data_IF_937610830563
#
_entry.id   IF_937610830563
#
_cell.length_a   1.000
_cell.length_b   1.000
_cell.length_c   1.000
_cell.angle_alpha   90.00
_cell.angle_beta   90.00
_cell.angle_gamma   90.00
#
_symmetry.space_group_name_H-M   'P 1'
#
loop_
_entity.id
_entity.type
_entity.pdbx_description
1 polymer ?
#
# COMPACT_ATOMS: atom_id res chain seq x y z
N UNK A 1 1.37 -32.32 17.30
CA UNK A 1 0.89 -32.37 15.99
C UNK A 1 -0.12 -31.08 15.84
N UNK A 2 0.76 -30.39 14.84
CA UNK A 2 0.76 -28.99 14.61
C UNK A 2 -0.79 -29.16 13.44
N UNK A 3 -1.34 -28.01 13.90
CA UNK A 3 -2.56 -27.90 13.10
C UNK A 3 -2.04 -26.92 12.42
N UNK A 4 -1.44 -27.26 11.18
CA UNK A 4 -0.95 -25.81 9.93
C UNK A 4 -2.33 -25.48 9.20
N UNK A 5 -2.96 -24.53 9.97
CA UNK A 5 -3.77 -23.54 9.20
C UNK A 5 -3.67 -22.69 7.77
N UNK A 6 -3.62 -23.90 7.09
CA UNK A 6 -3.53 -23.43 5.62
C UNK A 6 -4.75 -24.48 4.62
N UNK A 7 -5.65 -24.23 4.75
CA UNK A 7 -6.85 -25.08 3.78
C UNK A 7 -7.71 -24.16 2.85
N UNK A 8 -7.05 -23.84 1.81
CA UNK A 8 -8.10 -23.90 0.71
C UNK A 8 -7.01 -24.73 -0.39
N UNK A 9 -6.98 -25.46 -1.21
CA UNK A 9 -6.02 -26.20 -2.25
C UNK A 9 -7.15 -26.54 -3.36
N UNK A 10 -7.43 -25.16 -4.17
CA UNK A 10 -7.95 -25.51 -5.32
C UNK A 10 -6.85 -25.94 -6.66
N UNK A 11 -7.15 -27.46 -6.93
CA UNK A 11 -6.73 -28.02 -7.92
C UNK A 11 -7.07 -28.87 -8.97
N UNK A 12 -8.11 -28.15 -9.98
CA UNK A 12 -8.36 -28.59 -11.53
C UNK A 12 -7.90 -27.66 -12.01
N UNK A 13 -6.87 -27.59 -12.69
CA UNK A 13 -5.67 -26.90 -14.06
C UNK A 13 -5.37 -25.84 -13.36
N UNK A 14 -4.05 -25.59 -13.23
CA UNK A 14 -3.47 -24.18 -12.79
C UNK A 14 -2.39 -24.17 -11.81
N UNK A 15 -1.64 -23.46 -11.39
CA UNK A 15 -0.50 -23.35 -10.18
C UNK A 15 -1.01 -23.68 -8.95
N UNK A 16 -2.29 -23.85 -8.54
CA UNK A 16 -3.02 -23.44 -7.18
C UNK A 16 -3.10 -22.32 -6.55
N UNK A 17 -3.85 -22.19 -5.40
CA UNK A 17 -4.28 -21.23 -4.47
C UNK A 17 -3.83 -21.94 -2.97
N UNK A 18 -3.05 -20.84 -2.17
CA UNK A 18 -2.61 -21.30 -0.94
C UNK A 18 -3.28 -20.37 0.25
N UNK A 19 -4.32 -20.36 0.42
CA UNK A 19 -4.38 -19.41 1.51
C UNK A 19 -4.42 -19.29 3.13
N UNK A 20 -4.44 -18.05 3.96
CA UNK A 20 -4.31 -17.87 5.19
C UNK A 20 -5.77 -17.24 5.56
N UNK A 21 -6.86 -17.56 5.21
CA UNK A 21 -8.12 -17.08 5.66
C UNK A 21 -9.14 -18.11 6.60
N UNK A 22 -8.66 -18.83 7.48
CA UNK A 22 -8.99 -19.48 8.54
C UNK A 22 -9.53 -18.33 9.53
N UNK A 23 -10.82 -18.07 9.88
CA UNK A 23 -11.93 -17.83 10.81
C UNK A 23 -11.94 -16.16 9.71
N UNK A 24 -11.53 -15.65 8.96
CA UNK A 24 -12.09 -14.36 7.90
C UNK A 24 -12.55 -14.77 6.75
N UNK A 25 -13.63 -14.09 6.51
CA UNK A 25 -14.61 -13.88 5.22
C UNK A 25 -14.01 -13.31 4.16
N UNK A 26 -14.29 -14.59 3.14
CA UNK A 26 -13.50 -13.92 1.66
C UNK A 26 -15.25 -13.97 0.88
N UNK A 27 -15.26 -13.34 -0.22
CA UNK A 27 -16.12 -13.09 -1.14
C UNK A 27 -16.16 -14.06 -2.24
N UNK A 28 -17.31 -14.19 -3.06
CA UNK A 28 -17.50 -15.58 -3.99
C UNK A 28 -16.85 -14.90 -5.31
N UNK A 29 -16.74 -13.65 -5.10
CA UNK A 29 -16.01 -12.94 -6.76
C UNK A 29 -14.39 -12.75 -6.36
N UNK A 30 -14.00 -12.76 -4.93
CA UNK A 30 -12.73 -13.23 -4.60
C UNK A 30 -11.82 -14.00 -5.08
N UNK A 31 -12.59 -15.32 -4.70
CA UNK A 31 -11.98 -16.78 -5.00
C UNK A 31 -12.00 -16.54 -6.49
N UNK A 32 -13.14 -16.39 -7.46
CA UNK A 32 -13.42 -16.28 -8.93
C UNK A 32 -12.23 -15.51 -9.24
N UNK A 33 -11.89 -14.52 -8.78
CA UNK A 33 -10.84 -14.27 -9.16
C UNK A 33 -9.27 -14.36 -8.79
N UNK A 34 -9.27 -14.82 -7.99
CA UNK A 34 -7.85 -15.62 -7.38
C UNK A 34 -7.77 -17.45 -8.18
N UNK A 35 -8.85 -17.60 -8.64
CA UNK A 35 -8.41 -18.78 -9.92
C UNK A 35 -8.78 -18.48 -10.87
N UNK A 36 -8.92 -17.15 -11.35
CA UNK A 36 -8.51 -16.72 -12.70
C UNK A 36 -7.33 -16.81 -12.95
N UNK A 37 -6.17 -16.16 -11.63
CA UNK A 37 -4.85 -15.71 -11.88
C UNK A 37 -3.95 -16.82 -11.82
N UNK A 38 -4.73 -17.76 -11.08
CA UNK A 38 -3.95 -18.90 -10.48
C UNK A 38 -4.01 -20.20 -11.75
N UNK A 39 -4.74 -19.94 -12.69
CA UNK A 39 -4.95 -19.86 -14.09
C UNK A 39 -3.87 -19.78 -15.39
N UNK A 40 -3.63 -18.55 -15.00
CA UNK A 40 -2.83 -18.11 -15.95
C UNK A 40 -1.73 -18.99 -16.12
N UNK A 41 -0.72 -19.23 -17.60
CA UNK A 41 0.18 -19.97 -17.80
C UNK A 41 1.65 -19.10 -17.78
N UNK A 42 1.69 -18.52 -17.34
CA UNK A 42 2.62 -17.24 -16.76
C UNK A 42 3.11 -17.50 -15.08
N UNK A 43 1.97 -18.04 -14.29
CA UNK A 43 2.02 -18.08 -12.62
C UNK A 43 3.01 -19.21 -12.52
N UNK A 44 3.69 -19.31 -11.85
CA UNK A 44 4.82 -20.27 -11.70
C UNK A 44 4.62 -21.07 -10.27
N UNK A 45 3.91 -21.19 -9.61
CA UNK A 45 3.49 -21.49 -8.00
C UNK A 45 2.18 -21.19 -7.58
N UNK A 46 1.49 -21.90 -6.80
CA UNK A 46 0.34 -21.18 -5.76
C UNK A 46 0.37 -19.58 -5.23
N UNK A 47 -0.31 -19.74 -6.23
CA UNK A 47 -0.71 -18.05 -5.36
C UNK A 47 -0.83 -17.87 -4.40
N UNK A 48 -0.38 -16.87 -3.24
CA UNK A 48 -0.92 -16.92 -1.69
C UNK A 48 -1.91 -16.07 -1.42
N UNK A 49 -2.88 -16.28 -1.02
CA UNK A 49 -3.79 -15.31 -0.43
C UNK A 49 -4.07 -14.78 1.14
N UNK A 50 -3.60 -13.51 1.20
CA UNK A 50 -2.90 -13.17 2.67
C UNK A 50 -4.80 -13.10 3.28
N UNK A 51 -4.83 -13.08 4.72
CA UNK A 51 -6.36 -12.81 5.32
C UNK A 51 -6.88 -12.12 5.25
N UNK A 52 -6.43 -10.76 4.78
CA UNK A 52 -7.51 -9.62 4.35
C UNK A 52 -7.75 -9.63 2.77
N UNK A 53 -7.47 -10.77 2.01
CA UNK A 53 -8.20 -10.83 0.61
C UNK A 53 -9.41 -10.19 0.32
N UNK A 54 -9.56 -9.47 -0.55
CA UNK A 54 -10.92 -9.01 -0.96
C UNK A 54 -11.03 -8.49 -2.10
N UNK A 55 -11.91 -8.62 -3.34
CA UNK A 55 -11.98 -8.45 -4.61
C UNK A 55 -11.50 -6.87 -4.95
N UNK A 56 -10.63 -7.25 -6.27
CA UNK A 56 -10.02 -5.73 -6.41
C UNK A 56 -9.89 -5.54 -7.87
N UNK A 57 -9.59 -4.45 -8.64
CA UNK A 57 -9.45 -4.43 -10.04
C UNK A 57 -8.15 -4.92 -10.63
N UNK A 58 -8.13 -6.05 -11.24
CA UNK A 58 -7.57 -6.89 -12.04
C UNK A 58 -7.25 -7.95 -11.39
N UNK A 59 -6.48 -7.93 -10.30
CA UNK A 59 -6.26 -8.74 -9.28
C UNK A 59 -6.65 -8.75 -8.07
N UNK A 60 -7.19 -9.95 -7.23
CA UNK A 60 -7.42 -9.49 -5.77
C UNK A 60 -6.95 -9.05 -4.86
N UNK A 61 -6.59 -7.83 -3.87
CA UNK A 61 -5.78 -7.46 -2.95
C UNK A 61 -5.45 -8.26 -1.54
N UNK A 62 -4.63 -8.77 -1.17
CA UNK A 62 -4.13 -9.36 -0.28
C UNK A 62 -3.58 -10.66 -1.05
N UNK A 63 -2.98 -10.61 -2.13
CA UNK A 63 -2.41 -11.38 -2.69
C UNK A 63 -1.27 -11.65 -3.34
N UNK A 64 -0.38 -12.20 -3.21
CA UNK A 64 0.72 -12.45 -3.81
C UNK A 64 0.98 -13.90 -4.91
N UNK A 65 1.94 -13.38 -5.96
CA UNK A 65 1.29 -13.95 -7.43
C UNK A 65 3.05 -13.89 -7.72
N UNK A 66 3.33 -15.39 -7.72
CA UNK A 66 4.81 -15.82 -8.54
C UNK A 66 4.27 -15.92 -9.77
N UNK A 67 5.10 -15.43 -10.74
CA UNK A 67 5.20 -15.10 -12.70
C UNK A 67 6.74 -15.43 -12.69
N UNK A 68 6.44 -16.68 -13.85
CA UNK A 68 7.89 -16.79 -14.53
C UNK A 68 7.81 -16.10 -15.87
N UNK A 69 8.83 -15.23 -15.69
CA UNK A 69 9.55 -14.18 -16.85
C UNK A 69 8.15 -14.02 -17.64
N UNK A 70 7.49 -13.14 -16.82
CA UNK A 70 6.41 -12.08 -17.38
C UNK A 70 5.50 -11.12 -16.03
N UNK A 71 5.70 -10.38 -16.22
CA UNK A 71 4.50 -9.15 -15.03
C UNK A 71 3.21 -9.34 -15.37
N UNK A 72 2.29 -9.09 -14.36
CA UNK A 72 0.76 -8.66 -14.82
C UNK A 72 0.70 -7.38 -13.92
N UNK A 73 0.56 -5.92 -15.19
CA UNK A 73 0.73 -4.86 -14.46
C UNK A 73 -0.82 -4.62 -13.66
N UNK A 74 -2.02 -4.87 -13.91
CA UNK A 74 -3.09 -4.64 -13.26
C UNK A 74 -3.11 -5.80 -12.19
N UNK A 75 -2.13 -6.76 -11.91
CA UNK A 75 -1.50 -7.32 -10.70
C UNK A 75 -1.15 -6.29 -9.46
N UNK A 76 -0.18 -5.57 -10.04
CA UNK A 76 0.59 -4.60 -9.33
C UNK A 76 -0.60 -3.60 -8.87
N UNK A 77 -1.40 -3.08 -9.93
CA UNK A 77 -2.29 -2.46 -9.62
C UNK A 77 -1.74 -0.79 -10.10
N UNK A 78 -3.10 0.17 -9.98
CA UNK A 78 -2.23 1.39 -10.36
C UNK A 78 -2.03 2.15 -9.40
N UNK A 79 -1.70 1.94 -7.82
CA UNK A 79 -0.96 2.87 -6.83
C UNK A 79 0.19 2.17 -6.81
N UNK A 80 1.35 2.09 -7.63
CA UNK A 80 2.20 1.43 -7.59
C UNK A 80 3.35 2.22 -6.49
N UNK A 81 3.85 1.11 -5.69
CA UNK A 81 4.46 1.27 -4.36
C UNK A 81 4.08 1.97 -3.35
N UNK A 82 2.93 1.56 -3.18
CA UNK A 82 1.66 2.13 -2.09
C UNK A 82 2.36 1.57 -1.03
N UNK A 83 1.97 1.75 0.16
CA UNK A 83 3.17 1.21 1.15
C UNK A 83 2.60 2.16 2.72
N UNK A 84 3.29 1.91 3.56
CA UNK A 84 3.40 2.28 4.41
C UNK A 84 4.80 2.62 4.81
N UNK A 85 5.20 3.90 6.28
CA UNK A 85 6.50 4.21 6.63
C UNK A 85 5.53 4.21 8.28
N UNK A 86 6.45 3.64 9.17
CA UNK A 86 6.20 4.10 10.86
C UNK A 86 7.46 4.41 11.40
N UNK A 87 7.48 5.08 12.33
CA UNK A 87 8.60 5.52 13.34
C UNK A 87 8.33 5.39 14.39
N UNK A 88 9.06 5.19 15.07
CA UNK A 88 8.84 5.14 16.68
C UNK A 88 9.73 6.72 17.73
N UNK A 89 9.10 7.10 18.46
CA UNK A 89 9.63 8.51 18.86
C UNK A 89 10.09 8.37 20.25
N UNK A 90 10.87 9.26 20.78
CA UNK A 90 11.26 9.23 22.51
C UNK A 90 10.61 9.78 23.39
N UNK A 91 9.12 10.41 22.50
CA UNK A 91 7.99 11.10 22.99
C UNK A 91 7.14 9.86 23.68
N UNK A 92 6.07 10.33 25.05
CA UNK A 92 5.19 9.55 25.42
C UNK A 92 4.01 10.22 25.15
N UNK A 93 2.62 9.62 25.58
CA UNK A 93 1.74 10.00 25.45
C UNK A 93 1.61 11.33 26.41
N UNK A 94 1.82 11.24 28.02
CA UNK A 94 2.08 12.09 28.41
C UNK A 94 2.86 13.47 28.09
N UNK A 95 3.42 13.32 27.08
CA UNK A 95 3.97 14.44 26.46
C UNK A 95 3.33 15.20 25.61
N UNK A 96 2.22 14.55 25.10
CA UNK A 96 1.31 15.06 23.80
C UNK A 96 0.16 15.92 25.21
N UNK A 97 -0.22 17.07 24.10
CA UNK A 97 -1.01 18.29 24.86
C UNK A 97 -2.50 17.56 25.26
N UNK A 98 -3.48 18.08 26.16
CA UNK A 98 -4.61 17.27 26.28
C UNK A 98 -5.56 17.72 25.18
N UNK A 99 -5.18 18.68 23.96
CA UNK A 99 -6.13 18.72 22.86
C UNK A 99 -5.70 18.30 22.17
N UNK A 100 -5.46 17.14 21.34
CA UNK A 100 -4.67 16.99 20.34
C UNK A 100 -5.08 17.24 18.36
N UNK A 101 -6.40 18.07 18.59
CA UNK A 101 -6.79 18.99 17.59
C UNK A 101 -6.11 19.99 17.16
N UNK A 102 -5.31 20.69 17.44
CA UNK A 102 -4.00 21.33 16.61
C UNK A 102 -2.83 21.08 16.49
N UNK A 103 -2.53 19.35 16.88
CA UNK A 103 -1.50 18.51 16.43
C UNK A 103 -1.81 18.14 14.80
N UNK A 104 -3.31 17.81 15.08
CA UNK A 104 -4.02 17.52 13.83
C UNK A 104 -4.17 18.46 12.66
N UNK A 105 -4.41 19.54 12.85
CA UNK A 105 -4.22 20.73 12.15
C UNK A 105 -2.82 21.12 11.75
N UNK A 106 -2.05 21.09 12.45
CA UNK A 106 -0.72 21.33 11.56
C UNK A 106 0.07 20.70 11.14
N UNK A 107 -0.39 19.03 11.34
CA UNK A 107 0.03 18.10 9.86
C UNK A 107 -0.70 17.97 9.19
N UNK A 108 -2.29 18.84 9.29
CA UNK A 108 -2.62 18.97 8.15
C UNK A 108 -2.43 19.79 7.26
N UNK A 109 -1.72 21.40 7.89
CA UNK A 109 -0.93 22.35 7.24
C UNK A 109 0.39 21.72 6.79
N UNK A 110 0.60 20.77 7.28
CA UNK A 110 2.14 20.67 6.58
C UNK A 110 1.99 19.68 5.69
N UNK A 111 1.38 18.77 5.34
CA UNK A 111 1.39 17.52 4.68
C UNK A 111 -0.06 18.24 3.38
N UNK A 112 0.35 18.28 2.40
CA UNK A 112 -1.10 18.05 1.44
C UNK A 112 -1.69 17.06 1.46
N UNK A 113 -2.77 17.42 1.26
CA UNK A 113 -4.01 16.07 1.47
C UNK A 113 -5.26 16.22 0.66
N UNK A 114 -6.04 15.52 0.51
CA UNK A 114 -7.46 15.48 -0.39
C UNK A 114 -6.87 15.71 -2.04
N UNK A 115 -7.84 15.61 -2.94
CA UNK A 115 -8.16 16.45 -4.09
C UNK A 115 -9.08 17.52 -4.28
N UNK A 116 -8.64 18.81 -5.38
CA UNK A 116 -9.89 18.75 -6.08
C UNK A 116 -9.90 18.55 -7.06
N UNK A 117 -11.09 18.50 -7.87
CA UNK A 117 -11.28 18.06 -9.43
C UNK A 117 -10.71 16.56 -9.45
N UNK A 118 -10.22 16.86 -10.95
CA UNK A 118 -9.25 15.50 -11.39
C UNK A 118 -7.70 15.40 -10.86
N UNK A 119 -7.10 15.97 -10.11
CA UNK A 119 -5.87 16.26 -9.80
C UNK A 119 -4.91 16.45 -10.28
N UNK A 120 -4.47 17.17 -11.30
CA UNK A 120 -4.03 16.99 -12.62
C UNK A 120 -3.44 18.91 -12.33
N UNK A 121 -4.61 20.29 -11.46
CA UNK A 121 -4.56 20.96 -11.69
C UNK A 121 -3.26 21.78 -10.81
N UNK A 122 -2.80 23.18 -11.00
CA UNK A 122 -1.94 23.87 -10.35
C UNK A 122 -2.38 23.89 -9.07
N UNK A 123 -4.03 24.44 -9.00
CA UNK A 123 -4.86 24.41 -7.48
C UNK A 123 -5.57 23.12 -7.02
N UNK A 124 -4.74 22.03 -7.24
CA UNK A 124 -5.00 20.99 -6.99
C UNK A 124 -4.83 20.93 -5.08
N UNK A 125 -5.56 20.75 -4.24
CA UNK A 125 -5.46 20.85 -2.82
C UNK A 125 -4.28 19.91 -2.26
N UNK A 126 -4.44 18.50 -3.30
CA UNK A 126 -3.89 17.01 -2.72
C UNK A 126 -2.51 17.48 -3.48
N UNK A 127 -1.77 18.43 -3.94
CA UNK A 127 -0.54 19.18 -4.95
C UNK A 127 0.00 19.90 -4.18
N UNK A 128 1.23 20.43 -3.94
CA UNK A 128 1.86 21.84 -3.96
C UNK A 128 1.74 22.83 -5.32
N UNK A 129 1.36 23.84 -4.89
CA UNK A 129 0.60 25.10 -6.11
C UNK A 129 1.91 25.64 -6.49
N UNK A 130 3.40 26.29 -5.39
CA UNK A 130 4.38 26.23 -5.96
C UNK A 130 4.98 25.07 -4.77
N UNK A 131 6.26 24.54 -5.75
CA UNK A 131 6.95 23.55 -4.67
C UNK A 131 7.76 23.97 -4.11
N UNK A 132 7.88 23.82 -2.75
CA UNK A 132 9.23 23.89 -1.92
C UNK A 132 10.02 23.63 -2.02
N UNK A 133 11.27 24.49 -2.27
CA UNK A 133 12.60 24.20 -2.67
C UNK A 133 13.27 22.46 -1.63
N UNK A 134 12.85 22.87 -1.01
CA UNK A 134 13.15 21.45 0.10
C UNK A 134 12.73 20.30 -0.92
N UNK A 135 11.70 19.80 -1.70
CA UNK A 135 10.85 19.16 -2.32
C UNK A 135 11.64 19.31 -3.78
N UNK A 136 12.04 20.14 -4.58
CA UNK A 136 12.50 20.50 -5.66
C UNK A 136 13.75 19.75 -5.38
N UNK A 137 14.57 20.17 -4.68
CA UNK A 137 15.82 19.39 -4.42
C UNK A 137 16.16 17.93 -4.09
N UNK A 138 15.24 17.74 -3.08
CA UNK A 138 14.96 16.04 -2.70
C UNK A 138 14.66 15.53 -4.18
N UNK A 139 13.73 15.63 -5.13
CA UNK A 139 12.97 15.18 -5.93
C UNK A 139 14.30 15.21 -7.30
N UNK A 140 15.32 16.15 -7.37
CA UNK A 140 16.03 16.28 -8.35
C UNK A 140 17.50 15.38 -7.55
N UNK A 141 17.31 15.10 -6.52
CA UNK A 141 19.07 14.29 -5.85
C UNK A 141 18.63 13.01 -5.47
N UNK A 142 17.51 12.65 -4.90
CA UNK A 142 17.12 11.08 -5.44
C UNK A 142 17.83 9.93 -6.15
N UNK A 143 18.52 9.53 -5.50
CA UNK A 143 19.75 8.48 -6.35
C UNK A 143 18.18 7.14 -7.13
N UNK A 144 18.38 6.88 -8.28
CA UNK A 144 17.58 5.97 -8.67
C UNK A 144 18.65 5.43 -10.24
N UNK A 145 18.96 3.90 -9.73
CA UNK A 145 19.99 3.51 -10.92
C UNK A 145 21.05 4.20 -11.04
N UNK A 146 21.17 4.57 -12.57
CA UNK A 146 22.69 5.77 -12.67
C UNK A 146 22.29 6.57 -13.08
N UNK A 147 21.83 6.94 -12.13
CA UNK A 147 21.26 8.38 -12.15
C UNK A 147 19.85 9.05 -11.20
N UNK A 148 19.42 10.09 -11.06
CA UNK A 148 17.79 10.48 -10.11
C UNK A 148 17.12 9.66 -10.07
N UNK A 149 15.88 10.12 -9.41
CA UNK A 149 14.82 9.93 -10.04
C UNK A 149 14.03 11.02 -11.31
N UNK A 150 14.86 12.36 -11.13
CA UNK A 150 14.46 13.67 -12.04
C UNK A 150 15.15 12.72 -13.32
N UNK A 151 16.46 11.92 -13.29
CA UNK A 151 16.84 11.55 -15.03
C UNK A 151 16.02 10.36 -15.56
N UNK A 152 15.56 9.55 -14.68
CA UNK A 152 14.95 8.30 -14.78
C UNK A 152 13.32 8.68 -15.04
N UNK A 153 12.81 9.76 -14.72
CA UNK A 153 11.69 9.79 -15.21
C UNK A 153 11.32 10.98 -16.61
N UNK A 154 12.49 11.14 -16.82
CA UNK A 154 13.05 11.84 -18.28
C UNK A 154 13.40 10.54 -19.55
N UNK A 155 13.50 10.06 -19.18
CA UNK A 155 13.73 9.00 -19.84
C UNK A 155 12.63 7.80 -19.75
N UNK A 156 11.90 7.94 -18.95
CA UNK A 156 10.53 6.99 -19.13
C UNK A 156 9.33 8.56 -19.84
N UNK A 157 9.71 9.49 -19.63
CA UNK A 157 8.81 10.14 -20.79
C UNK A 157 9.70 10.22 -21.64
N UNK A 158 10.72 10.45 -22.44
CA UNK A 158 10.96 10.58 -23.68
C UNK A 158 10.39 8.90 -24.70
N UNK A 159 10.77 7.75 -23.93
CA UNK A 159 9.73 6.71 -24.34
C UNK A 159 8.59 6.70 -24.28
N UNK A 160 8.15 7.22 -23.70
CA UNK A 160 6.23 7.18 -23.66
C UNK A 160 5.84 8.42 -23.27
N UNK A 161 6.01 9.32 -23.89
CA UNK A 161 5.47 10.87 -24.32
C UNK A 161 3.93 10.88 -23.71
N UNK A 162 3.26 9.98 -23.32
CA UNK A 162 1.76 9.95 -22.74
C UNK A 162 2.18 10.22 -21.49
N UNK A 163 2.71 9.88 -20.93
CA UNK A 163 3.42 10.06 -19.32
C UNK A 163 3.93 11.22 -19.07
N UNK A 164 3.86 12.23 -20.16
CA UNK A 164 4.17 13.73 -19.82
C UNK A 164 3.83 14.69 -18.66
N UNK A 165 2.04 14.02 -18.71
CA UNK A 165 1.15 14.87 -18.10
C UNK A 165 1.11 14.62 -16.54
N UNK A 166 1.70 13.96 -16.37
CA UNK A 166 2.02 13.52 -14.91
C UNK A 166 2.40 14.70 -13.53
N UNK A 167 1.92 15.47 -13.06
CA UNK A 167 2.09 16.01 -11.60
C UNK A 167 3.07 15.94 -10.71
N UNK A 168 4.35 15.05 -11.74
CA UNK A 168 5.29 14.17 -10.23
C UNK A 168 5.65 15.21 -9.29
N UNK A 169 6.36 16.56 -9.48
CA UNK A 169 7.23 16.82 -8.38
C UNK A 169 6.27 17.87 -7.54
N UNK A 170 5.48 18.07 -7.66
CA UNK A 170 4.20 18.64 -7.57
C UNK A 170 3.53 17.59 -6.17
N UNK A 171 3.43 16.27 -6.63
CA UNK A 171 3.29 15.35 -5.66
C UNK A 171 4.42 14.69 -4.44
N UNK A 172 5.19 15.10 -4.86
CA UNK A 172 5.89 15.00 -3.75
C UNK A 172 5.80 15.37 -2.19
N UNK A 173 6.01 14.23 -1.24
CA UNK A 173 5.50 15.07 0.42
C UNK A 173 4.13 15.02 0.27
N UNK A 174 3.34 14.65 -0.65
CA UNK A 174 2.01 14.81 -0.70
C UNK A 174 0.83 13.31 0.32
N UNK A 175 -0.39 13.47 1.10
CA UNK A 175 -0.18 12.08 1.00
C UNK A 175 -1.46 11.67 0.44
N UNK A 176 -2.79 12.56 -0.04
CA UNK A 176 -3.70 11.91 -1.20
C UNK A 176 -5.26 11.85 -0.61
N UNK A 177 -5.47 10.57 -1.30
CA UNK A 177 -6.66 10.40 -1.36
C UNK A 177 -6.87 8.93 -0.87
N UNK A 178 -8.31 8.04 -0.68
CA UNK A 178 -8.44 6.68 -0.81
C UNK A 178 -8.21 6.54 0.89
N UNK A 179 -7.78 5.18 0.85
CA UNK A 179 -7.30 4.75 2.54
C UNK A 179 -5.25 5.51 2.74
N UNK A 180 -5.25 6.42 2.00
CA UNK A 180 -4.25 7.00 2.45
C UNK A 180 -4.10 7.77 3.81
N UNK A 181 -3.41 7.44 4.73
CA UNK A 181 -3.53 8.47 6.32
C UNK A 181 -2.73 8.92 6.75
N UNK A 182 -2.18 9.83 7.76
CA UNK A 182 -1.24 10.21 8.58
C UNK A 182 -1.68 9.77 10.35
N UNK A 183 -1.26 9.34 11.10
CA UNK A 183 -1.44 8.59 12.24
C UNK A 183 -0.92 9.16 13.26
N UNK A 184 -0.73 9.50 14.44
CA UNK A 184 -0.19 9.35 15.76
C UNK A 184 -0.70 8.16 16.61
N UNK A 185 -0.05 7.09 16.92
CA UNK A 185 -0.13 5.78 17.85
C UNK A 185 0.43 5.72 18.97
N UNK A 186 -0.19 5.20 19.82
CA UNK A 186 0.67 4.74 21.15
C UNK A 186 0.84 3.24 21.03
N UNK A 187 1.94 3.11 21.88
CA UNK A 187 1.57 1.74 21.48
C UNK A 187 1.95 0.98 23.12
N UNK A 188 1.96 -0.36 23.38
CA UNK A 188 1.91 -0.74 24.58
C UNK A 188 2.65 -0.51 25.91
N UNK A 189 3.50 0.51 25.62
CA UNK A 189 4.34 1.15 27.20
C UNK A 189 3.86 2.90 26.83
N UNK A 190 2.58 3.64 26.51
CA UNK A 190 2.71 4.88 25.40
C UNK A 190 3.84 5.95 24.86
N UNK A 191 4.41 5.03 24.19
CA UNK A 191 5.16 5.99 23.51
C UNK A 191 4.43 6.18 22.41
N UNK A 192 4.92 7.46 21.95
CA UNK A 192 4.35 7.79 20.18
C UNK A 192 4.94 7.37 19.34
N UNK A 193 4.40 7.28 18.24
CA UNK A 193 4.47 6.29 16.84
C UNK A 193 4.04 7.57 16.01
N UNK A 194 4.96 7.83 14.74
CA UNK A 194 4.19 7.91 13.63
C UNK A 194 4.10 7.40 12.56
N UNK A 195 2.99 7.11 11.83
CA UNK A 195 2.79 6.10 10.99
C UNK A 195 2.41 6.94 9.62
N UNK A 196 2.37 6.32 8.43
CA UNK A 196 1.48 7.06 7.13
C UNK A 196 1.66 5.98 6.42
N UNK A 197 0.55 6.22 5.41
CA UNK A 197 0.02 5.34 4.61
C UNK A 197 0.36 6.18 3.07
N UNK A 198 0.86 6.03 2.06
CA UNK A 198 0.70 6.59 0.90
C UNK A 198 2.13 5.56 -0.05
N UNK A 199 1.71 6.13 -0.92
CA UNK A 199 2.19 5.77 -2.57
C UNK A 199 2.60 6.43 -3.27
N UNK A 200 2.41 6.08 -4.72
CA UNK A 200 3.38 7.14 -5.51
C UNK A 200 2.15 7.68 -6.48
N UNK A 201 1.20 8.32 -6.15
CA UNK A 201 0.65 9.33 -6.45
C UNK A 201 0.23 9.30 -7.90
N UNK A 202 -0.52 10.73 -7.69
CA UNK A 202 -1.07 10.59 -9.80
C UNK A 202 0.02 9.90 -10.92
N UNK A 203 1.30 10.17 -10.63
CA UNK A 203 2.45 9.92 -11.78
C UNK A 203 2.41 8.07 -11.61
N UNK A 204 2.26 7.16 -10.37
CA UNK A 204 2.21 5.97 -10.30
C UNK A 204 1.10 5.46 -11.07
N UNK A 205 -0.39 6.01 -10.74
CA UNK A 205 -1.41 5.89 -11.58
C UNK A 205 -1.47 6.13 -13.13
N UNK A 206 -0.41 7.36 -13.43
CA UNK A 206 -0.85 7.46 -14.90
C UNK A 206 0.34 6.07 -15.46
N UNK A 207 1.20 5.51 -14.86
CA UNK A 207 2.44 4.11 -15.13
C UNK A 207 1.69 3.14 -15.43
N UNK A 208 1.20 2.78 -13.94
CA UNK A 208 0.05 1.51 -13.82
C UNK A 208 -0.67 1.80 -15.06
N UNK A 209 -2.15 2.39 -15.19
CA UNK A 209 -3.08 2.36 -16.43
C UNK A 209 -2.58 2.58 -17.57
N UNK A 210 -1.28 3.01 -18.43
CA UNK A 210 -0.87 2.97 -19.93
C UNK A 210 -0.22 1.82 -19.64
N UNK A 211 0.49 1.30 -18.88
CA UNK A 211 1.27 -0.06 -18.94
C UNK A 211 0.35 -1.32 -19.20
N UNK A 212 -1.17 -0.99 -18.52
CA UNK A 212 -1.93 -2.13 -18.13
C UNK A 212 -2.78 -1.91 -19.57
N UNK A 213 -2.76 -1.09 -20.55
CA UNK A 213 -3.61 -0.86 -21.11
C UNK A 213 -2.62 -1.18 -22.70
N UNK A 214 -1.47 -1.11 -22.68
CA UNK A 214 -0.01 -1.61 -23.06
C UNK A 214 -0.48 -2.97 -23.49
N UNK A 215 -0.48 -3.69 -22.26
CA UNK A 215 -0.51 -4.87 -22.15
C UNK A 215 -1.74 -5.72 -23.00
N UNK A 216 -3.06 -5.33 -22.74
CA UNK A 216 -4.28 -5.83 -23.52
C UNK A 216 -3.52 -5.57 -25.17
N UNK A 217 -3.16 -4.32 -25.26
CA UNK A 217 -3.00 -4.01 -27.05
C UNK A 217 -2.13 -5.40 -27.12
N UNK A 218 -0.79 -5.37 -26.56
CA UNK A 218 -0.50 -7.17 -26.47
C UNK A 218 -0.85 -8.22 -27.11
N UNK A 219 -1.61 -8.18 -25.96
CA UNK A 219 -2.28 -9.96 -26.20
C UNK A 219 -3.42 -9.81 -27.06
N UNK A 220 -4.24 -8.43 -27.73
CA UNK A 220 -5.23 -8.48 -28.76
C UNK A 220 -4.06 -8.48 -30.19
N UNK A 221 -3.65 -8.49 -30.45
CA UNK A 221 -2.17 -7.99 -31.41
C UNK A 221 -1.48 -9.68 -31.54
N UNK A 222 -1.32 -10.13 -30.60
CA UNK A 222 -0.90 -12.01 -30.41
C UNK A 222 -2.17 -12.91 -30.49
N UNK A 223 -3.26 -11.96 -31.07
CA UNK A 223 -4.91 -13.03 -30.79
C UNK A 223 -4.51 -13.74 -28.89
N UNK A 224 -4.07 -13.42 -27.98
CA UNK A 224 -4.50 -14.21 -26.99
C UNK A 224 -5.75 -13.60 -26.52
N UNK A 225 -6.66 -15.14 -26.12
CA UNK A 225 -7.51 -14.64 -25.03
C UNK A 225 -7.52 -15.03 -23.82
N UNK A 226 -7.81 -14.55 -23.16
CA UNK A 226 -7.47 -14.59 -21.27
C UNK A 226 -8.81 -14.45 -20.67
N UNK A 227 -9.49 -15.07 -19.28
CA UNK A 227 -10.61 -14.87 -18.47
C UNK A 227 -11.03 -13.78 -18.44
N UNK A 228 -10.06 -13.12 -17.88
CA UNK A 228 -10.30 -11.38 -18.05
C UNK A 228 -9.47 -10.71 -18.87
N UNK A 229 -9.56 -9.35 -19.60
CA UNK A 229 -8.71 -8.94 -19.83
C UNK A 229 -7.73 -8.15 -19.16
N UNK A 230 -8.01 -7.74 -18.22
CA UNK A 230 -7.09 -6.94 -16.57
C UNK A 230 -5.95 -8.28 -16.15
N UNK A 231 -6.03 -9.31 -17.05
CA UNK A 231 -5.08 -10.14 -16.39
C UNK A 231 -4.28 -10.24 -17.97
N UNK A 232 -4.12 -9.39 -18.46
CA UNK A 232 -2.95 -9.32 -19.59
C UNK A 232 -1.87 -8.86 -18.82
N UNK A 233 -0.69 -9.18 -19.65
CA UNK A 233 0.57 -9.77 -19.08
C UNK A 233 1.57 -9.07 -19.83
N UNK A 234 3.17 -8.79 -19.35
CA UNK A 234 3.98 -8.44 -20.45
C UNK A 234 4.68 -9.50 -19.72
N UNK A 235 5.54 -10.19 -20.84
CA UNK A 235 6.40 -11.16 -21.44
C UNK A 235 8.12 -10.95 -21.03
N UNK A 236 8.85 -11.23 -20.11
CA UNK A 236 10.08 -10.96 -20.34
C UNK A 236 11.18 -11.13 -21.54
N UNK A 237 11.86 -9.81 -21.12
CA UNK A 237 12.51 -9.62 -23.12
C UNK A 237 11.47 -8.87 -24.33
N UNK A 238 10.78 -8.48 -23.82
CA UNK A 238 9.85 -8.06 -24.60
C UNK A 238 10.11 -6.30 -24.42
N UNK A 239 10.18 -5.29 -24.96
CA UNK A 239 9.98 -3.96 -25.41
C UNK A 239 9.33 -3.38 -24.24
N UNK A 240 8.38 -3.37 -24.00
CA UNK A 240 6.95 -3.35 -23.19
C UNK A 240 7.36 -3.38 -21.90
N UNK A 241 7.76 -4.73 -21.44
CA UNK A 241 8.64 -5.15 -20.61
C UNK A 241 9.49 -4.54 -19.88
N UNK A 242 10.55 -4.35 -20.41
CA UNK A 242 11.70 -3.75 -19.89
C UNK A 242 11.25 -2.74 -19.48
N UNK A 243 10.62 -1.82 -20.31
CA UNK A 243 9.84 -0.45 -19.77
C UNK A 243 9.42 -0.08 -18.72
N UNK A 244 8.19 -1.42 -18.64
CA UNK A 244 7.46 -1.37 -17.46
C UNK A 244 7.95 -1.50 -16.14
N UNK A 245 9.51 -2.69 -15.72
CA UNK A 245 9.72 -2.84 -15.23
C UNK A 245 10.94 -1.41 -14.78
N UNK A 246 11.23 -0.94 -15.45
CA UNK A 246 11.15 0.73 -15.59
C UNK A 246 10.31 1.57 -14.68
N UNK A 247 9.76 1.53 -15.45
CA UNK A 247 8.72 2.33 -14.51
C UNK A 247 8.38 2.02 -13.26
N UNK A 248 7.81 0.92 -13.52
CA UNK A 248 7.85 0.22 -12.10
C UNK A 248 8.38 0.76 -10.62
N UNK A 249 9.84 0.54 -10.93
CA UNK A 249 10.82 0.11 -10.17
C UNK A 249 11.17 1.90 -9.67
N UNK A 250 10.84 2.83 -10.80
CA UNK A 250 10.75 4.18 -10.28
C UNK A 250 9.98 4.49 -9.61
N UNK A 251 8.43 4.37 -9.77
CA UNK A 251 7.25 4.69 -9.25
C UNK A 251 7.60 3.96 -7.59
N UNK A 252 8.31 2.68 -7.62
CA UNK A 252 8.44 2.61 -6.14
C UNK A 252 9.14 3.38 -5.59
N UNK A 253 10.55 3.89 -5.78
CA UNK A 253 11.36 4.78 -5.47
C UNK A 253 10.79 5.95 -5.09
N UNK A 254 9.95 6.49 -6.03
CA UNK A 254 9.26 7.95 -6.02
C UNK A 254 8.25 7.63 -4.73
N UNK A 255 7.43 6.56 -4.77
CA UNK A 255 6.92 6.39 -3.04
C UNK A 255 7.46 6.36 -2.02
N UNK A 256 8.56 5.58 -2.01
CA UNK A 256 9.16 5.66 -0.93
C UNK A 256 9.94 6.77 -0.48
N UNK A 257 10.44 7.89 -1.47
CA UNK A 257 10.40 9.25 -1.27
C UNK A 257 9.93 9.72 -0.76
N UNK A 258 8.37 9.53 -0.98
CA UNK A 258 7.15 10.43 -0.98
C UNK A 258 7.15 10.14 0.66
N UNK A 259 6.80 9.00 1.03
CA UNK A 259 6.49 8.58 2.14
C UNK A 259 7.63 9.27 3.15
N UNK A 260 9.03 9.14 2.98
CA UNK A 260 10.54 9.61 4.05
C UNK A 260 10.30 11.20 3.72
N UNK A 261 10.06 11.91 3.08
CA UNK A 261 9.97 13.26 3.14
C UNK A 261 8.39 13.80 3.96
N UNK A 262 7.35 13.07 3.52
CA UNK A 262 6.11 13.35 4.30
C UNK A 262 6.26 13.01 5.83
N UNK A 263 7.33 12.04 6.33
CA UNK A 263 7.65 11.53 7.69
C UNK A 263 8.36 12.61 8.36
N UNK A 264 9.47 13.30 7.73
CA UNK A 264 10.50 14.20 8.05
C UNK A 264 9.54 15.37 8.19
N UNK A 265 8.42 16.00 7.46
CA UNK A 265 7.48 17.12 7.89
C UNK A 265 6.70 16.79 8.86
N UNK A 266 6.04 15.65 9.07
CA UNK A 266 5.34 15.32 10.30
C UNK A 266 6.39 15.77 11.47
N UNK A 267 7.56 14.90 11.11
CA UNK A 267 8.36 14.68 12.56
C UNK A 267 9.21 16.27 12.92
N UNK A 268 9.10 17.47 11.89
CA UNK A 268 9.12 18.72 12.00
C UNK A 268 8.02 19.06 13.07
N UNK A 269 6.70 19.01 12.66
CA UNK A 269 5.32 19.26 13.17
C UNK A 269 5.69 18.97 14.80
N UNK A 270 5.79 17.72 15.14
CA UNK A 270 6.12 17.07 16.52
C UNK A 270 6.98 17.80 16.95
N UNK A 271 8.40 18.40 16.50
CA UNK A 271 9.45 18.79 17.54
C UNK A 271 9.61 20.26 17.83
N UNK A 272 8.56 20.71 16.98
CA UNK A 272 8.37 22.09 17.29
C UNK A 272 7.51 22.25 18.16
N UNK A 273 6.52 21.14 18.51
CA UNK A 273 5.65 21.09 19.76
C UNK A 273 6.24 20.08 21.32
N UNK A 274 7.24 19.29 21.11
CA UNK A 274 7.64 18.82 21.83
C UNK A 274 9.09 18.94 22.09
N UNK A 275 9.59 19.86 22.68
CA UNK A 275 10.93 20.06 23.24
C UNK A 275 11.60 18.68 23.33
N UNK A 276 12.95 18.61 22.41
CA UNK A 276 13.77 16.64 22.97
C UNK A 276 13.04 15.75 22.36
N UNK A 277 12.05 16.21 21.15
CA UNK A 277 11.66 14.98 20.33
C UNK A 277 12.77 14.71 19.65
N UNK A 278 13.02 13.05 19.39
CA UNK A 278 14.04 12.52 18.83
C UNK A 278 13.64 11.02 18.41
N UNK A 279 14.05 10.69 17.02
CA UNK A 279 13.50 9.19 16.50
C UNK A 279 14.05 7.68 17.67
N UNK A 280 13.19 7.48 17.57
CA UNK A 280 13.60 5.67 18.28
C UNK A 280 14.43 5.27 17.42
N UNK A 281 14.94 3.57 17.99
CA UNK A 281 15.43 2.64 16.94
C UNK A 281 14.70 2.38 16.09
N UNK A 282 12.99 2.36 15.84
CA UNK A 282 12.35 1.11 15.25
C UNK A 282 12.03 2.24 14.27
N UNK A 283 12.41 1.91 13.02
CA UNK A 283 11.36 2.65 11.89
C UNK A 283 11.18 1.08 10.83
N UNK A 284 10.31 1.57 9.96
CA UNK A 284 9.37 0.52 9.01
C UNK A 284 9.42 1.57 7.68
N UNK A 285 9.87 1.02 6.61
CA UNK A 285 9.44 1.53 5.31
C UNK A 285 9.14 0.59 4.14
N UNK A 286 7.92 0.26 4.56
CA UNK A 286 7.61 -0.90 3.68
C UNK A 286 6.25 -0.74 2.49
N UNK A 287 6.72 -1.12 0.76
CA UNK A 287 6.06 -1.46 -0.25
C UNK A 287 4.55 -2.50 -0.23
N UNK A 288 3.59 -2.55 -0.43
CA UNK A 288 2.24 -3.46 -0.22
C UNK A 288 1.80 -3.39 -1.82
N UNK A 289 1.88 -2.89 -2.73
CA UNK A 289 1.65 -2.98 -4.15
C UNK A 289 2.61 -2.57 -5.10
N UNK A 290 3.10 -3.77 -5.28
CA UNK A 290 4.80 -3.74 -5.96
C UNK A 290 5.04 -5.33 -6.74
N UNK A 291 5.81 -5.11 -7.81
CA UNK A 291 6.62 -6.77 -8.23
C UNK A 291 8.19 -6.33 -8.17
N UNK A 292 8.46 -7.49 -8.21
CA UNK A 292 10.09 -7.77 -7.13
C UNK A 292 10.63 -9.05 -7.90
N UNK A 293 11.84 -8.99 -8.62
CA UNK A 293 12.47 -10.80 -8.47
C UNK A 293 13.04 -11.08 -7.46
N UNK A 294 12.52 -12.10 -7.25
CA UNK A 294 12.97 -13.11 -5.84
C UNK A 294 13.01 -14.56 -6.09
N UNK A 295 13.73 -14.89 -5.49
CA UNK A 295 14.71 -17.12 -5.89
C UNK A 295 13.48 -17.62 -4.83
N UNK A 296 12.79 -17.90 -5.79
CA UNK A 296 11.69 -18.85 -4.80
C UNK A 296 11.54 -20.35 -5.59
N UNK A 297 10.87 -21.22 -4.56
CA UNK A 297 10.78 -22.68 -5.38
C UNK A 297 11.85 -23.18 -6.52
N UNK A 298 13.20 -22.80 -6.05
CA UNK A 298 14.34 -23.06 -6.73
C UNK A 298 14.81 -21.96 -8.21
N UNK A 299 13.71 -21.48 -8.50
CA UNK A 299 14.59 -20.10 -9.73
C UNK A 299 13.94 -19.29 -9.27
N UNK A 300 14.39 -17.97 -9.76
CA UNK A 300 14.26 -16.62 -10.04
C UNK A 300 12.27 -16.39 -10.70
N UNK A 301 12.00 -15.40 -9.77
CA UNK A 301 10.52 -15.35 -9.95
C UNK A 301 10.14 -14.00 -9.70
N UNK A 302 9.20 -13.28 -10.47
CA UNK A 302 8.80 -12.36 -10.53
C UNK A 302 7.19 -12.26 -9.23
N UNK A 303 7.83 -12.12 -8.41
CA UNK A 303 7.04 -11.86 -6.85
C UNK A 303 6.01 -10.50 -6.97
N UNK A 304 4.61 -10.48 -7.33
CA UNK A 304 3.74 -9.48 -7.13
C UNK A 304 3.32 -9.26 -6.10
N UNK A 305 2.83 -8.30 -5.65
CA UNK A 305 2.60 -8.00 -4.10
C UNK A 305 1.25 -7.32 -4.27
N UNK A 306 -0.06 -7.80 -4.05
CA UNK A 306 -1.18 -6.80 -4.18
C UNK A 306 -1.80 -6.80 -3.00
N UNK A 307 -1.61 -5.33 -2.27
CA UNK A 307 -1.92 -5.51 -0.89
C UNK A 307 -1.45 -6.53 0.32
N UNK A 308 -0.24 -6.90 0.34
CA UNK A 308 0.70 -7.62 0.62
C UNK A 308 2.13 -7.41 0.93
N UNK A 309 2.34 -7.82 2.00
CA UNK A 309 3.89 -6.81 2.93
C UNK A 309 4.86 -7.95 2.48
N UNK A 310 5.60 -7.86 2.56
CA UNK A 310 7.39 -8.58 2.52
C UNK A 310 7.58 -8.91 4.03
N UNK A 311 7.71 -9.85 4.08
CA UNK A 311 7.46 -10.76 6.01
C UNK A 311 8.77 -12.07 5.76
N UNK A 312 9.96 -11.12 5.11
CA UNK A 312 11.10 -11.92 5.63
C UNK A 312 11.65 -12.34 6.99
N UNK A 313 12.26 -13.19 7.04
CA UNK A 313 12.89 -13.69 8.42
C UNK A 313 13.70 -12.38 9.33
N UNK A 314 12.60 -12.24 10.28
CA UNK A 314 13.10 -10.93 11.17
C UNK A 314 13.09 -9.57 10.43
N UNK A 315 12.31 -9.42 9.33
CA UNK A 315 12.11 -7.98 9.21
C UNK A 315 11.17 -7.66 9.16
N UNK A 316 10.90 -6.01 9.45
CA UNK A 316 9.58 -5.52 10.30
C UNK A 316 8.83 -5.31 9.07
N UNK A 317 7.97 -5.12 9.40
CA UNK A 317 6.52 -4.64 9.05
C UNK A 317 5.67 -4.20 9.32
N UNK A 318 4.42 -3.37 8.81
CA UNK A 318 3.41 -2.60 9.63
C UNK A 318 2.30 -3.51 8.87
N UNK A 319 1.21 -4.06 9.61
CA UNK A 319 -0.36 -4.19 9.44
C UNK A 319 -1.16 -3.05 10.19
N UNK A 320 -1.89 -2.13 9.22
CA UNK A 320 -2.68 -0.88 10.36
C UNK A 320 -4.02 -2.23 10.07
N UNK A 321 -4.75 -1.36 10.81
CA UNK A 321 -6.41 -1.85 11.59
C UNK A 321 -7.23 -1.16 10.36
N UNK A 322 -8.35 -0.44 10.82
CA UNK A 322 -9.22 0.18 10.14
C UNK A 322 -8.82 1.73 11.24
N UNK A 323 -9.36 2.83 10.99
CA UNK A 323 -9.18 4.41 11.63
C UNK A 323 -10.50 3.55 13.60
N UNK A 324 -9.42 3.91 14.55
CA UNK A 324 -9.83 3.49 15.47
C UNK A 324 -9.48 1.91 15.94
N UNK A 325 -9.49 1.22 14.91
CA UNK A 325 -8.91 -0.34 15.59
C UNK A 325 -7.15 -0.52 15.90
N UNK A 326 -6.57 -1.18 16.22
CA UNK A 326 -5.49 -1.82 16.42
C UNK A 326 -4.89 -1.31 15.21
N UNK A 327 -3.48 -0.88 15.16
CA UNK A 327 -2.79 -1.53 14.01
C UNK A 327 -1.04 -2.48 14.83
N UNK A 328 -0.47 -2.83 13.91
CA UNK A 328 0.55 -4.09 14.42
C UNK A 328 2.02 -3.44 13.90
N UNK A 329 3.32 -3.27 14.60
CA UNK A 329 4.20 -3.71 13.98
C UNK A 329 4.58 -5.23 14.17
N UNK A 330 5.47 -5.43 13.04
CA UNK A 330 5.42 -6.71 13.07
C UNK A 330 6.68 -7.55 12.93
N UNK A 331 7.42 -8.26 12.68
CA UNK A 331 8.55 -9.44 12.26
C UNK A 331 8.29 -10.57 11.69
N UNK A 332 8.54 -10.14 10.92
CA UNK A 332 8.35 -11.65 9.68
C UNK A 332 9.22 -13.37 9.77
N UNK A 333 8.51 -14.24 9.93
CA UNK A 333 8.97 -15.52 10.07
C UNK A 333 9.88 -16.22 8.94
N UNK A 334 9.30 -15.32 7.76
CA UNK A 334 10.18 -16.18 6.23
C UNK A 334 9.49 -17.27 5.75
N UNK A 335 8.05 -17.21 6.42
CA UNK A 335 7.30 -18.85 5.80
C UNK A 335 7.33 -18.65 3.70
N UNK A 336 8.02 -19.75 3.55
CA UNK A 336 8.34 -20.07 2.03
C UNK A 336 7.04 -20.21 1.41
N UNK A 337 6.08 -20.87 1.93
CA UNK A 337 4.57 -20.84 1.07
C UNK A 337 4.15 -19.61 0.89
N UNK A 338 4.56 -18.78 1.77
CA UNK A 338 3.97 -17.34 1.67
C UNK A 338 4.83 -16.52 0.57
N UNK A 339 5.73 -16.90 -0.07
CA UNK A 339 6.64 -16.19 -0.83
C UNK A 339 7.41 -14.76 0.27
N UNK A 340 7.63 -15.63 1.50
CA UNK A 340 8.29 -14.40 2.34
C UNK A 340 7.28 -13.40 2.59
N UNK A 341 5.63 -13.44 2.56
CA UNK A 341 4.81 -11.94 2.80
C UNK A 341 3.69 -12.79 3.83
N UNK A 342 2.97 -11.15 3.97
CA UNK A 342 1.86 -11.35 5.09
C UNK A 342 0.79 -10.26 4.45
N UNK A 343 0.02 -10.05 5.56
CA UNK A 343 -1.57 -8.97 4.99
C UNK A 343 -0.79 -7.80 5.15
N UNK A 344 -1.50 -6.36 4.23
CA UNK A 344 -1.09 -5.28 4.57
C UNK A 344 -2.08 -4.40 5.45
N UNK A 345 -2.98 -5.22 5.93
CA UNK A 345 -3.97 -4.46 7.21
C UNK A 345 -5.40 -5.32 6.99
N UNK A 346 -5.81 -4.81 7.87
CA UNK A 346 -7.25 -5.46 7.59
C UNK A 346 -8.20 -6.06 6.63
N UNK A 347 -7.98 -5.29 5.71
CA UNK A 347 -8.86 -5.63 4.39
C UNK A 347 -10.63 -5.24 4.32
N UNK A 348 -11.39 -4.52 2.91
CA UNK A 348 -12.05 -4.08 3.29
C UNK A 348 -13.69 -5.45 3.22
N UNK A 349 -14.32 -5.06 4.04
CA UNK A 349 -15.52 -6.20 4.00
C UNK A 349 -16.60 -5.99 2.85
N UNK A 350 -16.64 -4.69 2.94
CA UNK A 350 -17.23 -4.11 2.13
C UNK A 350 -17.39 -3.05 0.83
N UNK A 351 -17.58 -2.36 -0.22
CA UNK A 351 -17.14 -1.49 -1.31
C UNK A 351 -17.64 -0.04 -0.60
N UNK A 352 -16.87 0.94 -0.97
CA UNK A 352 -17.03 2.18 -0.20
C UNK A 352 -18.57 2.35 -0.59
N UNK A 353 -19.03 2.59 -1.83
CA UNK A 353 -20.97 2.87 -2.16
C UNK A 353 -21.33 2.18 -1.05
N UNK A 354 -21.13 0.88 -0.69
CA UNK A 354 -22.31 0.27 0.32
C UNK A 354 -22.07 0.78 1.54
N UNK A 355 -20.71 1.09 1.85
CA UNK A 355 -20.52 1.57 3.53
C UNK A 355 -20.78 3.08 3.50
N UNK A 356 -21.07 4.01 2.47
CA UNK A 356 -21.77 5.70 2.56
C UNK A 356 -23.14 5.18 2.26
N UNK A 357 -23.81 3.85 2.16
CA UNK A 357 -25.10 3.50 1.84
C UNK A 357 -25.76 3.29 3.32
N UNK A 358 -24.91 2.35 4.44
CA UNK A 358 -25.10 1.76 5.65
C UNK A 358 -24.68 2.24 6.53
N UNK A 359 -24.00 3.53 6.56
CA UNK A 359 -23.47 4.05 7.82
C UNK A 359 -23.57 5.75 7.68
N UNK A 360 -23.52 5.97 8.98
CA UNK A 360 -23.72 7.14 9.07
C UNK A 360 -22.60 8.50 9.85
N UNK A 361 -22.58 9.79 10.20
CA UNK A 361 -21.66 10.20 11.07
C UNK A 361 -21.49 9.98 12.30
N UNK A 362 -22.75 9.40 12.85
CA UNK A 362 -23.18 9.71 14.33
C UNK A 362 -22.35 8.26 14.49
N UNK A 363 -22.40 6.60 13.47
CA UNK A 363 -21.83 5.44 13.58
C UNK A 363 -20.39 5.65 13.31
N UNK A 364 -19.88 6.81 12.87
CA UNK A 364 -18.77 7.04 12.61
C UNK A 364 -18.01 7.61 13.96
N UNK A 365 -18.68 8.59 14.24
CA UNK A 365 -18.15 9.47 15.45
C UNK A 365 -18.33 8.44 16.94
N UNK A 366 -19.18 7.53 16.88
CA UNK A 366 -19.13 6.71 18.46
C UNK A 366 -17.71 5.55 17.63
N UNK A 367 -17.56 4.78 16.44
CA UNK A 367 -16.71 4.14 16.48
C UNK A 367 -15.50 4.77 16.54
N UNK A 368 -15.55 6.07 16.29
CA UNK A 368 -14.34 6.84 16.62
C UNK A 368 -13.81 7.83 17.86
N UNK A 369 -14.29 7.21 18.97
CA UNK A 369 -14.48 7.50 20.00
C UNK A 369 -12.93 7.68 20.45
N UNK A 370 -12.04 8.52 21.06
CA UNK A 370 -10.92 8.71 21.69
C UNK A 370 -9.81 9.15 20.66
N UNK A 371 -10.24 9.09 19.20
CA UNK A 371 -9.00 9.37 17.86
C UNK A 371 -9.58 10.37 17.51
N UNK A 372 -8.63 12.00 17.67
CA UNK A 372 -8.93 12.86 17.15
C UNK A 372 -8.50 12.54 14.99
N UNK A 373 -9.87 13.11 14.91
CA UNK A 373 -9.93 12.40 13.52
C UNK A 373 -11.22 13.88 12.88
N UNK A 374 -11.13 13.55 11.82
CA UNK A 374 -12.37 14.71 10.41
C UNK A 374 -13.64 13.59 11.09
N UNK A 375 -14.76 14.17 11.37
CA UNK A 375 -15.89 13.84 11.54
C UNK A 375 -17.18 14.45 10.41
N UNK A 376 -16.89 14.11 9.11
CA UNK A 376 -17.67 14.49 7.87
C UNK A 376 -18.01 13.26 6.75
N UNK A 377 -19.05 13.81 6.18
CA UNK A 377 -19.46 12.78 5.08
C UNK A 377 -18.38 11.89 3.95
N UNK A 378 -17.14 12.85 4.27
CA UNK A 378 -16.09 12.45 3.06
C UNK A 378 -15.72 11.37 3.82
N UNK A 379 -15.75 11.35 5.03
CA UNK A 379 -14.75 10.07 5.70
C UNK A 379 -15.66 8.40 5.90
N UNK A 380 -16.80 8.78 5.60
CA UNK A 380 -18.11 7.75 6.14
C UNK A 380 -17.25 6.40 5.05
N UNK A 381 -16.84 6.64 4.19
CA UNK A 381 -16.25 4.79 3.18
C UNK A 381 -14.99 4.37 4.32
N UNK A 382 -14.65 4.89 4.92
CA UNK A 382 -13.48 4.61 5.80
C UNK A 382 -13.28 4.48 6.97
N UNK A 383 -14.92 4.17 7.24
CA UNK A 383 -15.13 4.19 9.19
C UNK A 383 -15.15 2.48 9.68
N UNK A 384 -14.96 1.69 10.85
CA UNK A 384 -14.27 0.93 11.38
C UNK A 384 -14.95 -0.56 10.61
N UNK A 385 -16.34 -0.45 10.67
CA UNK A 385 -16.80 -1.35 10.46
C UNK A 385 -17.06 -1.86 8.76
N UNK A 386 -16.30 -0.66 7.64
CA UNK A 386 -16.56 -1.30 6.30
C UNK A 386 -15.32 -1.70 6.67
N UNK A 387 -14.66 -2.37 7.56
CA UNK A 387 -13.61 -3.69 7.14
C UNK A 387 -13.49 -4.75 7.94
N UNK A 388 -13.09 -5.79 7.71
CA UNK A 388 -12.48 -6.93 8.44
C UNK A 388 -12.24 -6.67 10.21
N UNK A 389 -12.39 -8.05 10.95
CA UNK A 389 -11.80 -7.97 12.24
C UNK A 389 -10.54 -7.92 12.08
N UNK A 390 -9.57 -7.41 12.30
CA UNK A 390 -7.79 -7.22 12.45
C UNK A 390 -7.64 -8.56 13.34
N UNK A 391 -8.46 -8.65 13.89
CA UNK A 391 -7.66 -9.74 15.78
C UNK A 391 -7.73 -11.10 14.49
N UNK A 392 -9.15 -11.45 13.69
CA UNK A 392 -9.06 -12.85 13.11
C UNK A 392 -8.04 -12.34 12.23
N UNK A 393 -7.92 -11.03 11.13
CA UNK A 393 -6.95 -11.12 10.55
C UNK A 393 -5.20 -11.44 11.12
N UNK A 394 -4.63 -11.07 11.92
CA UNK A 394 -3.81 -11.37 12.88
C UNK A 394 -3.80 -13.33 13.22
N UNK A 395 -4.98 -13.59 13.63
CA UNK A 395 -5.10 -14.98 14.31
C UNK A 395 -4.67 -16.00 13.22
N UNK A 396 -5.13 -15.39 11.97
CA UNK A 396 -5.09 -16.72 10.95
C UNK A 396 -4.02 -16.47 10.04
N UNK A 397 -2.94 -15.73 10.35
CA UNK A 397 -1.37 -15.23 10.00
C UNK A 397 -0.50 -15.49 11.09
N UNK A 398 -0.73 -16.23 12.09
CA UNK A 398 0.31 -16.43 13.12
C UNK A 398 1.51 -16.79 12.73
N UNK A 399 1.55 -17.51 11.85
CA UNK A 399 2.69 -18.42 11.36
C UNK A 399 3.52 -17.53 10.55
N UNK A 400 3.49 -16.59 9.99
CA UNK A 400 3.49 -15.59 9.26
C UNK A 400 4.69 -14.32 9.81
N UNK A 401 3.86 -14.05 10.83
CA UNK A 401 4.68 -13.59 11.13
C UNK A 401 4.31 -12.94 12.99
N UNK A 402 4.97 -12.15 13.75
CA UNK A 402 5.26 -12.11 15.13
C UNK A 402 4.93 -10.73 15.28
N UNK A 403 3.62 -10.00 16.11
CA UNK A 403 3.58 -9.47 16.49
C UNK A 403 4.82 -8.26 17.83
N UNK A 404 5.84 -7.43 17.05
CA UNK A 404 6.61 -6.87 18.24
C UNK A 404 5.47 -5.57 18.88
N UNK A 405 5.27 -4.80 18.34
CA UNK A 405 4.04 -3.40 19.34
C UNK A 405 2.66 -3.81 18.82
N UNK A 406 1.45 -3.43 19.53
CA UNK A 406 0.44 -3.16 19.28
C UNK A 406 0.18 -1.68 19.09
N UNK A 407 0.07 -1.30 18.40
CA UNK A 407 -0.43 0.32 18.33
C UNK A 407 -1.97 0.72 18.29
N UNK A 408 -2.19 1.84 19.47
CA UNK A 408 -3.46 1.96 19.30
C UNK A 408 -3.05 3.80 19.12
N UNK A 409 -4.63 4.26 18.13
CA UNK A 409 -4.57 5.79 17.12
C UNK A 409 -5.35 6.39 17.85
N UNK A 410 -4.26 7.50 18.33
CA UNK A 410 -4.83 9.04 19.06
C UNK A 410 -5.16 9.74 18.05
N UNK A 411 -4.94 10.00 16.67
CA UNK A 411 -4.47 10.88 15.89
C UNK A 411 -4.96 10.52 14.29
N UNK A 412 -5.74 11.05 13.60
CA UNK A 412 -6.12 10.63 11.79
C UNK A 412 -5.84 11.66 11.06
N UNK A 413 -5.05 12.00 10.06
CA UNK A 413 -5.17 12.77 9.31
C UNK A 413 -5.53 12.25 7.66
N UNK A 414 -6.77 12.22 7.16
CA UNK A 414 -7.04 12.10 5.78
C UNK A 414 -7.65 12.90 4.72
N UNK A 415 -7.06 12.56 3.23
CA UNK A 415 -7.59 13.35 2.00
C UNK A 415 -8.97 13.32 2.14
#
# INVERSE_FOLDING_TARGET
MSKTAASITFSEHGAGIRAWTTGVPVEAAAEEQARNVAALPCVAGPVALMPDVHWGMGATVGSVIPTAKAIIPAAVGVDIGCGMMAVQTTARAADLPDSLAPVRSAIEAAVPHGRTGRGDAASDRGAWGDVPDGIGRAFAAAPYRQGTLADGLAEIVERHPKLKRANSVHHLGTLGTGNHFIELCLDEEDRVWIMLHSGSRGIGNQIGRYFIELAKEDMRRWFITLPDANLAYLPEGTEHFIDYVKALTWAQAFAALNRAVMMERVFDVLAARLPGLARGEVAVNCHHNYATREHHLGRDLWITRKGAVRAGKGELGIIPGSMGARSFIVRGKGHPASYCSCSHGAGRAMSRTEARKRFTVADHTAATEGVECRKDDAVIDETPMAYKDIDAVMAAQSDLVEVVHTLRQVVCVKG
#
